data_IF_599256259421
#
_entry.id   IF_599256259421
#
_cell.length_a   1.000
_cell.length_b   1.000
_cell.length_c   1.000
_cell.angle_alpha   90.00
_cell.angle_beta   90.00
_cell.angle_gamma   90.00
#
_symmetry.space_group_name_H-M   'P 1'
#
loop_
_entity.id
_entity.type
_entity.pdbx_description
1 polymer ?
#
# COMPACT_ATOMS: atom_id res chain seq x y z
N UNK A 1 1.09 31.96 -23.82
CA UNK A 1 0.35 31.64 -22.59
C UNK A 1 -0.88 30.33 -23.00
N UNK A 2 -1.82 30.94 -23.57
CA UNK A 2 -3.19 29.88 -23.56
C UNK A 2 -2.67 28.52 -24.43
N UNK A 3 -2.11 28.34 -25.32
CA UNK A 3 -1.08 27.11 -25.71
C UNK A 3 -0.55 26.13 -24.56
N UNK A 4 -0.17 26.70 -23.94
CA UNK A 4 0.43 25.93 -22.38
C UNK A 4 -1.21 25.40 -21.83
N UNK A 5 -1.77 26.52 -21.35
CA UNK A 5 -2.77 26.00 -20.47
C UNK A 5 -3.80 24.71 -21.64
N UNK A 6 -3.87 24.98 -22.60
CA UNK A 6 -4.52 24.53 -23.41
C UNK A 6 -3.98 22.51 -23.35
N UNK A 7 -2.64 22.61 -23.25
CA UNK A 7 -1.77 21.46 -23.27
C UNK A 7 -1.80 20.82 -21.61
N UNK A 8 -1.63 21.32 -21.04
CA UNK A 8 -2.00 20.98 -19.09
C UNK A 8 -3.17 20.31 -19.19
N UNK A 9 -4.45 21.42 -19.92
CA UNK A 9 -5.65 20.35 -19.72
C UNK A 9 -5.77 19.23 -20.43
N UNK A 10 -4.87 19.32 -21.00
CA UNK A 10 -5.34 18.39 -22.20
C UNK A 10 -4.47 16.88 -21.84
N UNK A 11 -3.48 17.22 -21.00
CA UNK A 11 -2.54 16.06 -20.02
C UNK A 11 -3.38 15.60 -18.84
N UNK A 12 -4.11 16.70 -17.93
CA UNK A 12 -4.61 16.38 -17.44
C UNK A 12 -5.95 15.75 -17.45
N UNK A 13 -6.65 15.61 -18.71
CA UNK A 13 -7.56 15.02 -18.87
C UNK A 13 -7.05 13.41 -19.43
N UNK A 14 -5.69 13.21 -19.79
CA UNK A 14 -5.15 12.11 -20.11
C UNK A 14 -4.46 11.26 -19.02
N UNK A 15 -4.18 12.04 -18.09
CA UNK A 15 -3.73 11.02 -17.17
C UNK A 15 -4.97 10.80 -15.96
N UNK A 16 -6.58 11.26 -16.23
CA UNK A 16 -7.60 10.91 -15.88
C UNK A 16 -7.90 9.82 -16.62
N UNK A 17 -7.96 9.43 -17.42
CA UNK A 17 -8.30 8.38 -18.02
C UNK A 17 -7.25 6.98 -18.11
N UNK A 18 -6.05 7.15 -17.74
CA UNK A 18 -4.64 6.61 -17.32
C UNK A 18 -5.61 6.16 -16.12
N UNK A 19 -5.48 6.80 -15.09
CA UNK A 19 -5.98 6.54 -13.98
C UNK A 19 -7.41 5.72 -13.84
N UNK A 20 -8.55 5.75 -14.51
CA UNK A 20 -9.39 5.25 -14.29
C UNK A 20 -9.20 3.95 -15.02
N UNK A 21 -8.73 3.64 -16.26
CA UNK A 21 -8.44 2.50 -17.01
C UNK A 21 -7.19 1.15 -15.65
N UNK A 22 -6.53 2.36 -15.10
CA UNK A 22 -6.05 1.40 -13.90
C UNK A 22 -6.34 0.92 -13.09
N UNK A 23 -7.83 1.67 -12.50
CA UNK A 23 -8.30 1.66 -11.39
C UNK A 23 -9.42 0.22 -11.53
N UNK A 24 -10.17 0.09 -12.77
CA UNK A 24 -11.07 -0.95 -13.43
C UNK A 24 -9.96 -2.04 -13.30
N UNK A 25 -8.65 -1.92 -14.02
CA UNK A 25 -7.64 -3.37 -14.30
C UNK A 25 -8.22 -3.72 -12.70
N UNK A 26 -7.07 -2.91 -11.65
CA UNK A 26 -6.57 -3.55 -10.39
C UNK A 26 -7.50 -3.83 -9.72
N UNK A 27 -9.24 -3.59 -10.01
CA UNK A 27 -10.26 -4.10 -9.02
C UNK A 27 -10.81 -5.43 -9.68
N UNK A 28 -10.60 -5.66 -11.69
CA UNK A 28 -10.74 -6.93 -11.87
C UNK A 28 -9.31 -8.19 -11.20
N UNK A 29 -8.36 -7.28 -11.24
CA UNK A 29 -7.12 -8.17 -11.06
C UNK A 29 -6.51 -8.48 -9.38
N UNK A 30 -7.13 -7.41 -9.25
CA UNK A 30 -6.85 -7.47 -7.76
C UNK A 30 -7.56 -7.19 -6.42
N UNK A 31 -8.86 -7.91 -6.40
CA UNK A 31 -9.85 -7.12 -5.95
C UNK A 31 -9.88 -7.14 -4.13
N UNK A 32 -9.27 -7.70 -3.84
CA UNK A 32 -8.93 -8.14 -2.39
C UNK A 32 -8.09 -7.17 -1.61
N UNK A 33 -7.10 -6.89 -2.29
CA UNK A 33 -6.05 -6.09 -2.15
C UNK A 33 -6.70 -4.64 -2.98
N UNK A 34 -7.39 -4.48 -3.65
CA UNK A 34 -8.28 -2.92 -4.53
C UNK A 34 -9.25 -2.68 -3.01
N UNK A 35 -9.95 -3.40 -2.27
CA UNK A 35 -10.62 -3.46 -1.51
C UNK A 35 -10.15 -2.93 -0.38
N UNK A 36 -9.19 -3.37 0.28
CA UNK A 36 -7.73 -2.82 1.53
C UNK A 36 -7.52 -1.68 1.15
N UNK A 37 -6.89 -1.49 0.05
CA UNK A 37 -5.57 -0.55 0.24
C UNK A 37 -5.83 0.36 -0.84
N UNK A 38 -7.14 0.18 -1.36
CA UNK A 38 -7.34 1.04 -2.55
C UNK A 38 -6.82 0.58 -3.96
N UNK A 39 -7.22 0.57 -5.47
CA UNK A 39 -7.02 0.31 -6.55
C UNK A 39 -5.47 0.56 -7.04
N UNK A 40 -5.81 2.06 -6.97
CA UNK A 40 -4.34 2.54 -6.92
C UNK A 40 -2.77 2.32 -7.02
N UNK A 41 -3.10 2.23 -5.23
CA UNK A 41 -1.67 1.03 -4.11
C UNK A 41 -1.30 0.11 -4.76
N UNK A 42 -2.88 -0.98 -4.58
CA UNK A 42 -2.63 -2.07 -4.84
C UNK A 42 -2.27 -2.62 -6.70
N UNK A 43 -2.65 -1.77 -7.19
CA UNK A 43 -1.63 -2.06 -8.83
C UNK A 43 -0.01 -1.49 -9.04
N UNK A 44 -0.12 -0.56 -8.18
CA UNK A 44 1.85 -0.22 -8.10
C UNK A 44 2.35 -1.12 -7.09
N UNK A 45 1.52 -1.85 -6.24
CA UNK A 45 2.76 -2.95 -5.48
C UNK A 45 2.22 -4.10 -6.01
N UNK A 46 1.12 -4.67 -6.94
CA UNK A 46 1.48 -5.72 -7.97
C UNK A 46 2.61 -5.26 -9.07
N UNK A 47 2.80 -3.92 -9.23
CA UNK A 47 3.82 -3.38 -10.28
C UNK A 47 5.27 -4.23 -9.93
N UNK A 48 5.23 -3.10 -8.67
CA UNK A 48 6.63 -3.08 -8.05
C UNK A 48 6.82 -5.12 -7.67
N UNK A 49 6.22 -5.86 -6.99
CA UNK A 49 6.35 -6.57 -7.14
C UNK A 49 6.30 -7.85 -8.43
N UNK A 50 6.41 -6.82 -9.65
CA UNK A 50 6.42 -7.38 -10.62
C UNK A 50 5.35 -9.21 -11.26
N UNK A 51 4.12 -8.80 -10.64
CA UNK A 51 3.17 -9.32 -11.02
C UNK A 51 2.62 -10.03 -9.79
N UNK A 52 1.19 -10.42 -10.09
CA UNK A 52 -0.17 -10.75 -9.20
C UNK A 52 0.79 -11.98 -8.19
N UNK A 53 1.48 -13.32 -8.78
CA UNK A 53 1.27 -14.31 -8.50
C UNK A 53 2.77 -14.00 -7.54
N UNK A 54 3.67 -13.04 -7.89
CA UNK A 54 4.48 -12.81 -7.37
C UNK A 54 4.64 -12.35 -6.03
N UNK A 55 3.61 -11.71 -5.95
CA UNK A 55 3.42 -10.24 -4.86
C UNK A 55 2.64 -11.43 -3.93
N UNK A 56 1.58 -12.40 -4.71
CA UNK A 56 1.16 -13.46 -3.36
C UNK A 56 2.14 -14.28 -2.61
N UNK A 57 3.73 -14.49 -3.42
CA UNK A 57 4.76 -15.58 -2.64
C UNK A 57 5.50 -14.53 -1.36
N UNK A 58 5.38 -13.07 -1.87
CA UNK A 58 5.87 -12.54 -0.96
C UNK A 58 5.97 -12.41 0.66
N UNK A 59 6.69 -12.00 1.67
CA UNK A 59 6.30 -12.46 2.91
C UNK A 59 5.72 -10.85 3.54
N UNK A 60 5.44 -10.88 4.43
CA UNK A 60 4.76 -9.63 4.96
C UNK A 60 6.09 -8.31 5.21
N UNK A 61 6.81 -9.00 5.61
CA UNK A 61 8.17 -8.10 5.98
C UNK A 61 8.59 -7.41 4.19
N UNK A 62 8.70 -8.28 3.31
CA UNK A 62 8.94 -7.49 2.22
C UNK A 62 7.72 -6.81 1.54
N UNK A 63 6.71 -6.99 1.43
CA UNK A 63 5.56 -6.60 1.33
C UNK A 63 5.36 -5.03 1.83
N UNK A 64 5.77 -5.13 3.02
CA UNK A 64 6.13 -3.84 3.91
C UNK A 64 6.98 -2.55 3.63
N UNK A 65 8.48 -3.13 2.69
CA UNK A 65 9.11 -2.36 2.08
C UNK A 65 9.02 -1.97 1.05
N UNK A 66 8.24 -3.09 0.11
CA UNK A 66 8.12 -2.68 -1.32
C UNK A 66 8.19 -1.25 -1.80
N UNK A 67 9.50 -0.47 -2.58
CA UNK A 67 9.31 0.42 -3.26
C UNK A 67 10.87 1.21 -2.14
N UNK A 68 11.20 1.14 -1.04
CA UNK A 68 12.09 1.16 0.14
C UNK A 68 13.13 0.75 -0.46
N UNK A 69 13.65 -0.34 -1.75
CA UNK A 69 14.67 -1.19 -1.73
C UNK A 69 16.31 -0.52 -1.32
N UNK A 70 16.63 0.90 -2.00
CA UNK A 70 17.09 1.03 -1.29
C UNK A 70 17.87 1.63 -0.35
N UNK A 71 16.90 2.02 0.74
CA UNK A 71 17.04 2.00 1.70
C UNK A 71 16.68 0.68 2.49
N UNK A 72 16.54 0.32 2.24
CA UNK A 72 16.77 -1.59 2.84
C UNK A 72 17.89 -2.03 2.67
N UNK A 73 18.83 -2.23 1.23
CA UNK A 73 19.98 -2.38 1.17
C UNK A 73 21.19 -1.39 1.70
N UNK A 74 20.55 -0.25 1.73
CA UNK A 74 21.94 0.37 2.71
C UNK A 74 21.49 0.07 4.31
N UNK A 75 20.70 -0.36 4.81
CA UNK A 75 21.01 -0.73 6.17
C UNK A 75 21.27 -1.88 6.24
N UNK A 76 21.37 -3.17 5.32
CA UNK A 76 21.88 -4.17 5.37
C UNK A 76 23.47 -3.90 4.75
N UNK A 77 23.93 -3.05 3.92
CA UNK A 77 25.41 -2.52 4.23
C UNK A 77 25.99 -1.68 5.19
N UNK A 78 25.43 -1.05 5.69
CA UNK A 78 25.98 -0.28 6.52
C UNK A 78 25.56 0.13 8.14
N UNK A 79 24.22 -1.09 8.36
CA UNK A 79 23.88 -0.79 9.43
C UNK A 79 23.02 0.05 9.84
N UNK A 80 22.17 0.86 8.37
CA UNK A 80 21.64 2.40 9.28
C UNK A 80 20.43 1.84 9.55
N UNK A 81 19.41 2.66 9.73
CA UNK A 81 18.24 2.45 10.59
C UNK A 81 17.47 1.63 9.60
N UNK A 82 16.81 0.43 9.92
CA UNK A 82 15.78 0.03 8.33
C UNK A 82 14.53 0.74 8.08
N UNK A 83 14.36 0.77 6.89
CA UNK A 83 12.92 1.45 6.28
C UNK A 83 11.86 0.96 7.18
N UNK A 84 10.77 1.71 7.74
CA UNK A 84 9.49 1.27 8.31
C UNK A 84 8.13 0.89 7.29
N UNK A 85 8.37 1.39 6.09
CA UNK A 85 7.67 1.04 4.79
C UNK A 85 8.24 1.71 3.77
N UNK A 86 7.69 0.82 2.65
CA UNK A 86 7.67 1.11 1.59
C UNK A 86 6.42 2.12 0.76
N UNK A 87 5.98 1.42 -0.69
CA UNK A 87 4.70 2.33 -1.05
C UNK A 87 3.48 2.10 -0.26
N UNK A 88 3.32 1.24 0.62
CA UNK A 88 2.51 1.04 1.78
C UNK A 88 2.33 2.56 2.67
N UNK A 89 3.43 3.49 2.54
CA UNK A 89 3.25 4.46 3.43
C UNK A 89 2.22 5.13 2.70
N UNK A 90 1.88 5.63 1.19
CA UNK A 90 0.74 6.10 0.54
C UNK A 90 -0.16 6.11 1.19
N UNK A 91 -0.58 5.21 2.09
CA UNK A 91 -2.12 4.77 3.03
C UNK A 91 -2.15 5.65 3.95
N UNK A 92 -3.89 6.28 4.37
CA UNK A 92 -4.18 7.20 4.93
C UNK A 92 -4.00 6.74 6.52
N UNK A 93 -4.18 5.21 6.24
CA UNK A 93 -3.81 4.78 7.77
C UNK A 93 -2.71 4.75 8.52
N UNK A 94 -1.78 5.16 7.46
CA UNK A 94 -0.46 5.30 7.82
C UNK A 94 0.39 6.71 7.44
N UNK A 95 0.53 7.44 6.55
CA UNK A 95 0.66 8.63 6.39
C UNK A 95 0.07 9.48 7.19
N UNK A 96 -0.98 9.39 7.75
CA UNK A 96 -1.78 10.28 8.59
C UNK A 96 -1.63 10.18 9.99
N UNK A 97 -0.93 9.05 10.09
CA UNK A 97 -0.59 8.23 11.56
C UNK A 97 0.72 9.09 12.32
N UNK A 98 0.93 9.78 13.28
CA UNK A 98 2.43 9.33 14.19
C UNK A 98 3.34 8.80 14.13
N UNK A 99 4.56 9.42 13.79
CA UNK A 99 5.43 8.62 13.45
C UNK A 99 6.23 7.75 14.40
N UNK A 100 5.46 7.50 15.90
CA UNK A 100 6.09 6.18 16.35
C UNK A 100 5.20 5.42 16.10
N UNK A 101 4.22 5.48 15.70
CA UNK A 101 2.96 3.94 15.41
C UNK A 101 3.08 3.67 13.95
N UNK A 102 3.32 4.32 12.93
CA UNK A 102 3.88 4.21 11.55
C UNK A 102 4.33 2.95 11.55
N UNK A 103 5.12 2.45 11.76
CA UNK A 103 5.77 1.17 11.84
C UNK A 103 5.06 -0.58 12.42
N UNK A 104 4.39 0.15 13.58
CA UNK A 104 3.00 -1.00 14.05
C UNK A 104 1.93 -0.95 13.10
N UNK A 105 1.60 0.04 12.38
CA UNK A 105 0.28 0.46 11.47
C UNK A 105 0.56 -0.66 10.13
N UNK A 106 2.19 0.37 9.67
CA UNK A 106 2.87 -0.60 7.95
C UNK A 106 2.72 -2.22 8.27
N UNK A 107 3.46 -2.89 9.45
CA UNK A 107 3.77 -3.87 9.64
C UNK A 107 2.48 -4.69 9.20
N UNK A 108 1.22 -4.39 10.40
CA UNK A 108 -0.06 -4.86 10.58
C UNK A 108 -1.08 -4.57 9.06
N UNK A 109 -0.63 -3.79 8.62
CA UNK A 109 -1.48 -3.46 6.92
C UNK A 109 -0.66 -4.18 6.13
N UNK A 110 0.32 -4.26 6.13
CA UNK A 110 1.23 -5.45 5.48
C UNK A 110 1.00 -6.63 5.58
N UNK A 111 0.67 -7.63 6.52
CA UNK A 111 0.00 -8.84 6.76
C UNK A 111 -1.24 -9.03 6.36
N UNK A 112 -1.82 -7.97 6.10
CA UNK A 112 -3.24 -8.15 5.67
C UNK A 112 -3.28 -8.05 4.21
N UNK A 113 -2.42 -7.36 3.25
CA UNK A 113 -2.16 -6.87 2.19
C UNK A 113 -1.62 -8.66 1.34
N UNK A 114 -0.49 -9.09 2.26
CA UNK A 114 0.15 -10.03 1.79
C UNK A 114 -1.05 -11.38 2.00
N UNK A 115 -2.06 -11.26 2.89
CA UNK A 115 -3.37 -12.48 2.90
C UNK A 115 -3.90 -12.05 1.74
N UNK A 116 -4.69 -10.62 1.43
CA UNK A 116 -5.54 -10.00 0.56
C UNK A 116 -4.72 -10.66 -1.48
N UNK A 117 -3.39 -10.21 -1.30
CA UNK A 117 -2.57 -10.48 -2.26
C UNK A 117 -3.16 -12.29 -3.00
N UNK A 118 -3.06 -12.87 -1.18
CA UNK A 118 -3.17 -14.35 -2.04
C UNK A 118 -4.43 -15.04 -2.34
N UNK A 119 -5.21 -14.47 -1.46
CA UNK A 119 -6.84 -14.36 -2.01
C UNK A 119 -7.18 -13.97 -3.89
N UNK A 120 -6.62 -12.84 -3.87
CA UNK A 120 -6.42 -12.50 -5.40
C UNK A 120 -5.58 -13.27 -6.49
N UNK A 121 -4.70 -14.06 -5.92
CA UNK A 121 -3.77 -14.71 -6.71
C UNK A 121 -4.39 -16.70 -7.25
N UNK A 122 -4.65 -17.05 -6.07
CA UNK A 122 -5.41 -18.43 -5.67
C UNK A 122 -6.81 -18.72 -5.77
N UNK A 123 -7.71 -17.52 -6.12
CA UNK A 123 -9.03 -17.59 -6.56
C UNK A 123 -9.44 -18.22 -5.26
N UNK A 124 -9.53 -17.00 -4.11
CA UNK A 124 -10.46 -17.26 -3.12
C UNK A 124 -11.75 -16.44 -3.33
N UNK A 125 -12.10 -16.17 -1.97
CA UNK A 125 -13.68 -15.41 -2.08
C UNK A 125 -13.03 -14.23 -2.07
N UNK A 126 -13.32 -13.15 -2.59
CA UNK A 126 -13.19 -11.39 -2.25
C UNK A 126 -13.17 -11.02 -0.97
N UNK A 127 -12.71 -10.32 -0.33
CA UNK A 127 -12.58 -9.77 0.74
C UNK A 127 -13.64 -9.05 0.61
N UNK A 128 -14.58 -9.13 1.96
CA UNK A 128 -15.59 -8.01 1.71
C UNK A 128 -15.77 -6.81 2.66
N UNK A 129 -16.86 -5.89 2.54
CA UNK A 129 -16.44 -4.82 3.43
C UNK A 129 -16.34 -4.81 5.14
N UNK A 130 -16.49 -5.94 5.38
CA UNK A 130 -16.84 -6.48 7.38
C UNK A 130 -14.98 -6.57 7.08
N UNK A 131 -14.33 -7.58 6.35
CA UNK A 131 -13.11 -7.82 6.65
C UNK A 131 -12.21 -6.79 6.68
N UNK A 132 -12.31 -5.52 5.77
CA UNK A 132 -11.84 -4.12 5.62
C UNK A 132 -12.14 -3.82 7.41
N UNK A 133 -13.28 -3.49 7.79
CA UNK A 133 -13.78 -2.50 8.99
C UNK A 133 -13.29 -3.21 9.91
N UNK A 134 -12.87 -4.43 10.00
CA UNK A 134 -11.84 -4.98 10.97
C UNK A 134 -10.69 -4.82 11.12
N UNK A 135 -9.99 -4.73 9.74
CA UNK A 135 -9.03 -4.00 9.75
C UNK A 135 -8.10 -2.49 10.31
N UNK A 136 -9.50 -2.00 9.99
CA UNK A 136 -9.37 -0.08 10.25
C UNK A 136 -9.78 0.08 11.87
N UNK A 137 -10.71 -1.13 12.60
CA UNK A 137 -11.04 -1.13 14.01
C UNK A 137 -9.38 -1.44 14.64
N UNK A 138 -8.81 -2.41 14.12
CA UNK A 138 -7.51 -2.92 14.31
C UNK A 138 -6.01 -1.56 14.57
N UNK A 139 -6.48 -0.88 13.16
CA UNK A 139 -5.70 0.67 13.18
C UNK A 139 -5.96 1.43 14.24
N UNK A 140 -7.28 1.63 14.40
CA UNK A 140 -7.69 2.51 15.69
C UNK A 140 -7.53 2.21 17.06
N UNK A 141 -7.21 0.64 17.18
CA UNK A 141 -7.13 0.10 18.61
C UNK A 141 -5.18 0.80 18.62
N UNK A 142 -5.04 0.33 17.71
CA UNK A 142 -3.15 0.74 17.71
C UNK A 142 -2.87 2.13 17.54
N UNK A 143 -3.76 3.13 17.24
CA UNK A 143 -3.70 4.66 17.54
C UNK A 143 -3.92 5.16 18.95
N UNK A 144 -4.47 4.14 19.50
CA UNK A 144 -5.62 4.32 20.88
C UNK A 144 -4.32 3.95 21.98
N UNK A 145 -3.95 2.80 21.41
CA UNK A 145 -3.13 1.90 22.49
C UNK A 145 -1.19 2.86 22.77
N UNK A 146 -1.25 3.55 21.43
CA UNK A 146 0.46 4.17 21.44
C UNK A 146 -0.44 5.92 21.15
N UNK A 147 -1.14 6.62 21.83
CA UNK A 147 -1.45 7.45 21.95
C UNK A 147 0.02 8.64 22.70
N UNK A 148 0.11 8.03 23.24
CA UNK A 148 2.15 8.92 23.81
C UNK A 148 3.37 8.57 22.78
N UNK A 149 3.98 9.45 22.57
CA UNK A 149 5.69 9.01 22.25
C UNK A 149 6.03 8.36 23.17
N UNK A 150 6.84 7.14 22.68
CA UNK A 150 8.01 6.48 23.31
C UNK A 150 8.63 7.21 24.54
N UNK A 151 9.21 7.33 25.56
CA UNK A 151 10.37 7.43 26.34
C UNK A 151 11.32 7.42 25.45
N UNK A 152 11.74 8.60 25.07
CA UNK A 152 13.43 8.74 24.82
C UNK A 152 14.50 8.46 25.68
#
# INVERSE_FOLDING_TARGET
>A
LHDWAAMVSNQGRQLDRLEHAIRVAAQAHLPSTSALVGPLLAARLCVEAHGRSRLARLPSGTVQVLGAEKAFFSHLRSGTAPPKHGHIFMHPWISRSPRWVRGKIARMLASKISIAARIDAFEGTPMSQDDVDEVEAKVEGIRKEFSKPPRR
#
